data_IF_073929172012
#
_entry.id   IF_073929172012
#
_cell.length_a   1.000
_cell.length_b   1.000
_cell.length_c   1.000
_cell.angle_alpha   90.00
_cell.angle_beta   90.00
_cell.angle_gamma   90.00
#
_symmetry.space_group_name_H-M   'P 1'
#
loop_
_entity.id
_entity.type
_entity.pdbx_description
1 polymer ?
#
# COMPACT_ATOMS: atom_id res chain seq x y z
N UNK A 1 -17.31 20.18 3.67
CA UNK A 1 -16.55 19.99 3.84
C UNK A 1 -15.44 19.13 2.86
N UNK A 2 -14.91 19.68 1.95
CA UNK A 2 -13.69 18.87 0.88
C UNK A 2 -12.47 18.17 1.36
N UNK A 3 -11.64 17.67 0.84
CA UNK A 3 -10.46 16.74 1.13
C UNK A 3 -9.66 17.77 1.56
N UNK A 4 -9.60 18.51 0.56
CA UNK A 4 -9.04 20.19 0.05
C UNK A 4 -8.57 20.75 1.55
N UNK A 5 -9.80 21.02 2.71
CA UNK A 5 -9.89 21.57 3.60
C UNK A 5 -9.25 20.94 5.00
N UNK A 6 -9.20 19.51 5.29
CA UNK A 6 -8.13 19.24 6.03
C UNK A 6 -6.67 18.98 5.82
N UNK A 7 -5.95 19.28 4.17
CA UNK A 7 -4.88 19.50 3.94
C UNK A 7 -4.67 20.71 4.40
N UNK A 8 -5.47 22.00 4.25
CA UNK A 8 -5.09 22.99 4.63
C UNK A 8 -5.27 23.50 6.05
N UNK A 9 -6.70 22.82 6.60
CA UNK A 9 -6.85 23.30 7.92
C UNK A 9 -5.24 23.27 9.06
N UNK A 10 -3.94 22.46 8.91
CA UNK A 10 -2.89 22.28 9.70
C UNK A 10 -2.11 24.45 9.36
N UNK A 11 -2.07 24.26 8.24
CA UNK A 11 -1.42 25.50 7.48
C UNK A 11 -2.42 26.74 8.00
N UNK A 12 -4.24 26.87 8.24
CA UNK A 12 -4.66 27.78 8.50
C UNK A 12 -4.60 27.79 10.20
N UNK A 13 -4.13 26.88 10.75
CA UNK A 13 -3.83 26.99 12.10
C UNK A 13 -2.29 27.01 12.85
N UNK A 14 -1.17 26.92 11.74
CA UNK A 14 0.40 27.40 11.91
C UNK A 14 0.05 28.96 11.56
N UNK A 15 -0.38 29.17 10.88
CA UNK A 15 -0.90 30.78 10.28
C UNK A 15 -1.16 31.46 11.28
N UNK A 16 -2.42 31.03 12.02
CA UNK A 16 -3.23 31.74 13.14
C UNK A 16 -1.89 31.98 14.39
N UNK A 17 -1.17 31.04 14.29
CA UNK A 17 -0.48 30.63 15.79
C UNK A 17 0.94 31.63 15.37
N UNK A 18 1.66 31.30 14.15
CA UNK A 18 2.50 32.55 13.61
C UNK A 18 2.17 34.06 13.39
N UNK A 19 1.27 34.23 13.63
CA UNK A 19 0.15 35.45 13.55
C UNK A 19 0.08 36.00 14.90
N UNK A 20 -0.24 35.27 15.96
CA UNK A 20 0.24 35.41 17.74
C UNK A 20 1.53 35.58 18.25
N UNK A 21 2.26 34.90 17.61
CA UNK A 21 3.51 34.49 17.97
C UNK A 21 4.63 36.08 17.22
N UNK A 22 4.17 36.71 16.57
CA UNK A 22 4.49 38.12 16.31
C UNK A 22 4.26 38.86 16.98
N UNK A 23 2.66 38.41 17.08
CA UNK A 23 2.20 39.76 18.13
C UNK A 23 2.74 39.58 19.80
N UNK A 24 3.58 38.52 20.00
CA UNK A 24 4.11 38.51 21.41
C UNK A 24 3.09 37.53 22.33
N UNK A 25 1.55 37.10 22.01
CA UNK A 25 0.67 36.48 22.71
C UNK A 25 0.19 35.34 22.32
N UNK A 26 1.39 34.51 22.71
CA UNK A 26 1.30 32.86 22.30
C UNK A 26 1.71 32.79 23.48
N UNK A 27 0.65 31.72 24.93
CA UNK A 27 1.25 31.06 26.02
C UNK A 27 2.44 29.93 25.45
N UNK A 28 2.93 29.57 26.73
CA UNK A 28 3.79 28.23 27.07
C UNK A 28 3.10 27.23 25.64
N UNK A 29 1.93 27.07 26.28
CA UNK A 29 1.21 25.81 25.43
C UNK A 29 1.07 25.92 23.85
N UNK A 30 0.86 27.28 23.72
CA UNK A 30 0.13 27.22 22.02
C UNK A 30 1.59 27.59 21.40
N UNK A 31 2.52 27.88 21.71
CA UNK A 31 3.99 27.49 21.66
C UNK A 31 4.33 26.47 21.21
N UNK A 32 4.10 25.17 22.43
CA UNK A 32 4.35 23.99 21.87
C UNK A 32 3.46 23.29 20.92
N UNK A 33 2.41 23.57 20.63
CA UNK A 33 1.46 23.28 19.69
C UNK A 33 1.96 23.51 18.56
N UNK A 34 2.29 25.14 18.52
CA UNK A 34 2.83 25.74 17.49
C UNK A 34 4.32 24.66 16.49
N UNK A 35 5.24 24.46 17.75
CA UNK A 35 6.45 24.31 17.21
C UNK A 35 5.78 22.87 17.12
N UNK A 36 5.76 21.71 17.55
CA UNK A 36 5.19 20.59 17.35
C UNK A 36 4.15 20.66 15.93
N UNK A 37 3.15 21.13 16.12
CA UNK A 37 2.53 21.15 14.43
C UNK A 37 2.96 21.29 13.05
N UNK A 38 4.27 22.54 13.27
CA UNK A 38 5.43 23.06 12.69
C UNK A 38 6.43 21.93 12.08
N UNK A 39 7.01 21.49 13.16
CA UNK A 39 7.72 20.18 13.13
C UNK A 39 7.02 19.12 12.11
N UNK A 40 5.86 18.58 12.94
CA UNK A 40 5.19 17.47 12.52
C UNK A 40 4.60 18.00 10.90
N UNK A 41 4.59 18.86 10.51
CA UNK A 41 4.11 19.20 9.35
C UNK A 41 5.14 19.24 8.10
N UNK A 42 6.47 19.78 8.58
CA UNK A 42 7.37 19.83 8.00
C UNK A 42 8.07 18.40 7.58
N UNK A 43 7.91 17.58 8.43
CA UNK A 43 8.65 16.38 8.48
C UNK A 43 7.84 15.53 7.70
N UNK A 44 6.33 15.63 7.32
CA UNK A 44 5.21 14.94 6.63
C UNK A 44 4.49 15.35 5.65
N UNK A 45 5.04 16.08 5.58
CA UNK A 45 4.15 17.09 4.06
C UNK A 45 5.14 17.15 2.75
N UNK A 46 6.15 16.51 2.66
CA UNK A 46 7.05 16.80 1.55
C UNK A 46 6.71 15.21 0.40
N UNK A 47 6.29 15.07 -0.78
CA UNK A 47 5.07 15.71 -1.72
C UNK A 47 4.31 14.79 -2.28
N UNK A 48 4.32 13.43 -1.33
CA UNK A 48 3.70 12.32 -1.83
C UNK A 48 2.44 12.19 -1.18
N UNK A 49 1.34 13.03 -0.11
CA UNK A 49 0.53 13.10 0.55
C UNK A 49 -0.42 12.72 -0.05
N UNK A 50 -0.66 11.17 -0.11
CA UNK A 50 -2.06 10.48 -0.29
C UNK A 50 -2.62 10.27 1.18
N UNK A 51 -4.19 9.53 1.48
CA UNK A 51 -4.53 9.73 2.83
C UNK A 51 -4.34 8.59 3.75
N UNK A 52 -2.64 8.13 3.27
CA UNK A 52 -1.52 7.23 3.93
C UNK A 52 -0.93 7.97 5.15
N UNK A 53 -0.72 8.56 4.35
CA UNK A 53 0.18 10.15 5.31
C UNK A 53 -0.83 10.98 6.09
N UNK A 54 -2.37 10.56 5.56
CA UNK A 54 -3.14 11.15 7.05
C UNK A 54 -3.67 10.22 8.13
N UNK A 55 -2.77 8.89 8.14
CA UNK A 55 -2.79 8.27 9.23
C UNK A 55 -1.34 8.61 10.29
N UNK A 56 -0.66 9.12 9.91
CA UNK A 56 0.76 9.68 10.25
C UNK A 56 0.41 10.53 11.19
N UNK A 57 -0.55 11.36 10.69
CA UNK A 57 -1.15 12.52 11.62
C UNK A 57 -1.83 12.22 12.96
N UNK A 58 -2.70 10.73 12.96
CA UNK A 58 -3.47 10.81 13.83
C UNK A 58 -2.69 10.47 15.38
N UNK A 59 -1.41 10.05 15.39
CA UNK A 59 -0.84 10.32 16.86
C UNK A 59 -0.13 11.38 17.21
N UNK A 60 -0.65 12.50 16.13
CA UNK A 60 0.22 13.82 16.55
C UNK A 60 -1.34 14.61 16.94
N UNK A 61 -2.33 14.15 17.10
CA UNK A 61 -3.56 15.22 16.87
C UNK A 61 -3.61 14.75 19.08
N UNK A 62 -3.29 13.34 19.22
CA UNK A 62 -3.53 12.99 20.89
C UNK A 62 -2.52 14.27 21.75
N UNK A 63 -0.99 14.78 21.52
CA UNK A 63 -0.73 15.86 22.25
C UNK A 63 -1.74 17.16 22.31
N UNK A 64 -2.30 17.53 20.78
CA UNK A 64 -2.78 18.50 20.74
C UNK A 64 -3.98 19.01 21.49
N UNK A 65 -4.99 17.19 21.55
CA UNK A 65 -5.85 17.52 22.45
C UNK A 65 -5.87 17.39 23.74
N UNK A 66 -3.84 17.18 24.63
CA UNK A 66 -3.94 17.04 25.50
C UNK A 66 -3.88 18.51 26.20
N UNK A 67 -4.01 18.96 25.29
CA UNK A 67 -3.22 20.94 25.30
C UNK A 67 -4.88 21.50 25.60
N UNK A 68 -5.50 21.07 25.50
CA UNK A 68 -7.24 21.55 25.36
C UNK A 68 -7.36 21.76 27.25
N UNK A 69 -8.85 22.31 27.19
CA UNK A 69 -8.79 22.19 28.73
C UNK A 69 -9.61 20.70 29.82
N UNK A 70 -9.05 20.58 30.34
CA UNK A 70 -9.17 18.84 30.94
C UNK A 70 -10.32 18.38 30.57
N UNK A 71 -11.50 19.06 30.74
CA UNK A 71 -13.23 18.43 30.32
C UNK A 71 -12.96 18.06 29.32
N UNK A 72 -12.28 18.62 28.12
CA UNK A 72 -12.89 18.27 27.24
C UNK A 72 -11.50 17.44 26.43
N UNK A 73 -10.27 16.60 27.13
CA UNK A 73 -9.32 16.19 26.77
C UNK A 73 -10.07 14.54 26.27
N UNK A 74 -10.69 14.02 27.59
CA UNK A 74 -10.86 12.48 27.42
C UNK A 74 -12.26 12.35 26.18
N UNK A 75 -13.45 13.54 26.27
CA UNK A 75 -14.22 13.28 24.94
C UNK A 75 -13.40 13.30 23.50
N UNK A 76 -12.47 14.12 23.62
CA UNK A 76 -11.99 14.26 22.39
C UNK A 76 -10.80 12.80 21.84
N UNK A 77 -9.85 12.71 22.85
CA UNK A 77 -9.07 11.36 22.73
C UNK A 77 -9.95 10.28 22.47
N UNK A 78 -11.39 9.86 22.88
CA UNK A 78 -12.20 8.82 22.72
C UNK A 78 -12.61 9.10 21.48
N UNK A 79 -13.08 10.05 21.21
CA UNK A 79 -13.14 10.44 19.30
C UNK A 79 -12.88 10.32 18.21
N UNK A 80 -11.44 11.30 18.62
CA UNK A 80 -10.15 10.60 17.54
C UNK A 80 -9.74 8.89 17.60
N UNK A 81 -9.68 8.61 19.03
CA UNK A 81 -9.28 6.97 19.02
C UNK A 81 -10.46 6.06 17.99
N UNK A 82 -11.63 6.81 18.39
CA UNK A 82 -13.12 5.88 18.23
C UNK A 82 -12.78 5.74 16.36
N UNK A 83 -12.60 7.12 15.48
CA UNK A 83 -12.68 7.77 14.01
C UNK A 83 -11.68 6.91 13.70
N UNK A 84 -10.10 6.64 14.44
CA UNK A 84 -8.82 5.81 14.22
C UNK A 84 -9.18 4.35 13.99
N UNK A 85 -10.29 4.01 14.65
CA UNK A 85 -10.14 2.39 14.78
C UNK A 85 -11.62 2.54 14.21
N UNK A 86 -12.52 3.04 13.61
CA UNK A 86 -13.78 2.95 12.48
C UNK A 86 -13.15 2.76 11.27
N UNK A 87 -11.69 3.88 11.29
CA UNK A 87 -11.11 3.99 9.81
C UNK A 87 -10.46 2.34 9.43
N UNK A 88 -9.84 1.68 10.50
CA UNK A 88 -9.07 0.58 10.69
C UNK A 88 -9.99 -0.63 10.59
N UNK A 89 -11.55 -0.54 10.98
CA UNK A 89 -12.59 -1.78 10.89
C UNK A 89 -13.26 -1.41 9.30
N UNK A 90 -13.21 -0.25 9.17
CA UNK A 90 -14.45 -0.23 8.09
C UNK A 90 -13.61 0.23 6.68
N UNK A 91 -12.94 0.97 6.72
CA UNK A 91 -11.95 1.37 5.10
C UNK A 91 -10.96 0.72 4.87
N UNK A 92 -11.01 0.17 3.63
CA UNK A 92 -9.82 -0.53 3.27
C UNK A 92 -8.47 0.61 3.11
N UNK A 93 -7.26 0.06 3.47
CA UNK A 93 -5.68 0.93 3.15
C UNK A 93 -5.80 0.64 2.13
N UNK A 94 -5.88 1.94 1.69
CA UNK A 94 -5.00 2.75 -0.06
C UNK A 94 -5.21 1.29 -0.86
N UNK A 95 -6.05 0.53 -0.94
CA UNK A 95 -5.36 -0.42 -2.11
C UNK A 95 -4.36 -1.82 -1.78
N UNK A 96 -3.91 -1.72 -0.51
CA UNK A 96 -2.92 -2.37 -0.33
C UNK A 96 -3.82 -3.63 0.77
N UNK A 97 -4.66 -3.21 1.47
CA UNK A 97 -5.24 -3.94 2.95
C UNK A 97 -6.32 -3.88 2.74
N UNK A 98 -7.48 -5.07 2.97
CA UNK A 98 -8.57 -5.42 3.19
C UNK A 98 -8.87 -4.96 4.38
N UNK A 99 -10.28 -3.84 4.45
CA UNK A 99 -10.25 -3.41 6.25
C UNK A 99 -10.86 -4.52 6.63
N UNK A 100 -10.39 -4.50 8.50
CA UNK A 100 -10.74 -5.79 9.29
C UNK A 100 -11.93 -6.56 9.32
N UNK A 101 -12.81 -5.82 9.11
CA UNK A 101 -14.44 -6.31 8.95
C UNK A 101 -14.33 -7.65 8.03
N UNK A 102 -13.81 -7.50 7.03
CA UNK A 102 -13.81 -8.50 5.71
C UNK A 102 -12.78 -9.64 6.02
N UNK A 103 -11.64 -9.75 7.05
CA UNK A 103 -10.82 -10.77 7.48
C UNK A 103 -11.83 -11.51 8.57
N UNK A 104 -12.68 -12.82 7.33
CA UNK A 104 -13.55 -13.55 7.76
C UNK A 104 -13.17 -14.88 7.76
N UNK A 105 -11.71 -14.89 6.48
CA UNK A 105 -11.70 -16.60 6.04
C UNK A 105 -10.59 -16.72 6.90
N UNK A 106 -11.14 -17.93 7.50
CA UNK A 106 -10.00 -18.80 8.28
C UNK A 106 -8.87 -19.45 7.63
N UNK A 107 -7.32 -19.03 7.62
CA UNK A 107 -6.50 -20.02 6.87
C UNK A 107 -5.52 -20.33 7.69
N UNK A 108 -5.50 -21.81 8.13
CA UNK A 108 -4.17 -22.69 9.31
C UNK A 108 -3.00 -22.74 8.48
N UNK A 109 -1.91 -21.98 9.25
CA UNK A 109 -0.31 -21.95 8.90
C UNK A 109 0.26 -22.78 9.75
N UNK A 110 0.97 -23.59 9.07
CA UNK A 110 1.19 -24.82 9.29
C UNK A 110 1.09 -26.12 9.84
N UNK A 111 -0.57 -26.14 9.93
CA UNK A 111 -1.44 -26.98 10.88
C UNK A 111 -1.64 -26.43 12.03
N UNK A 112 -1.10 -25.43 12.60
CA UNK A 112 -0.87 -25.10 14.17
C UNK A 112 -1.74 -23.91 14.47
N UNK A 113 -2.01 -22.83 13.51
CA UNK A 113 -2.69 -21.86 13.86
C UNK A 113 -3.42 -21.72 12.93
N UNK A 114 -4.90 -21.11 13.48
CA UNK A 114 -6.11 -20.50 12.11
C UNK A 114 -5.60 -18.96 12.38
N UNK A 115 -5.49 -18.18 11.21
CA UNK A 115 -5.78 -17.21 10.98
C UNK A 115 -6.89 -16.62 10.21
N UNK A 116 -7.64 -15.42 10.57
CA UNK A 116 -8.27 -14.76 10.19
C UNK A 116 -7.75 -14.01 9.17
N UNK A 117 -8.01 -14.38 7.38
CA UNK A 117 -7.77 -13.54 6.72
C UNK A 117 -8.39 -13.38 5.87
N UNK A 118 -8.49 -12.39 4.25
CA UNK A 118 -9.44 -11.43 3.55
C UNK A 118 -9.69 -12.78 2.14
N UNK A 119 -10.78 -12.20 1.57
CA UNK A 119 -10.89 -13.06 0.35
C UNK A 119 -9.90 -13.10 -0.71
N UNK A 120 -8.86 -12.09 -0.54
CA UNK A 120 -7.57 -12.32 -1.34
C UNK A 120 -6.66 -13.31 -0.95
N UNK A 121 -6.98 -14.15 0.75
CA UNK A 121 -6.22 -14.89 0.25
C UNK A 121 -6.69 -16.66 0.11
N UNK A 122 -7.89 -16.26 -0.51
CA UNK A 122 -8.63 -17.62 -0.91
C UNK A 122 -7.70 -17.36 -2.90
N UNK A 123 -8.20 -16.35 -2.91
CA UNK A 123 -7.25 -16.12 -4.72
C UNK A 123 -5.61 -16.30 -4.89
N UNK A 124 -4.96 -16.09 -3.43
CA UNK A 124 -3.92 -16.58 -4.09
C UNK A 124 -3.42 -17.84 -3.57
N UNK A 125 -4.56 -18.52 -2.95
CA UNK A 125 -4.14 -20.17 -2.66
C UNK A 125 -4.27 -20.74 -3.85
N UNK A 126 -5.71 -20.41 -4.50
CA UNK A 126 -5.89 -20.94 -6.55
C UNK A 126 -5.13 -20.67 -7.24
N UNK A 127 -4.64 -19.31 -7.14
CA UNK A 127 -3.30 -18.97 -7.68
C UNK A 127 -1.84 -19.84 -7.37
N UNK A 128 -1.61 -19.93 -6.08
CA UNK A 128 -0.32 -21.30 -5.89
C UNK A 128 -0.59 -22.39 -6.51
N UNK A 129 -1.74 -22.74 -6.24
CA UNK A 129 -2.30 -24.33 -6.93
C UNK A 129 -2.14 -24.27 -8.35
N UNK A 130 -2.17 -23.18 -8.96
CA UNK A 130 -2.11 -23.00 -10.20
C UNK A 130 -1.24 -23.15 -10.99
N UNK A 131 0.02 -22.66 -9.83
CA UNK A 131 1.53 -22.33 -10.40
C UNK A 131 2.03 -23.84 -10.16
N UNK A 132 2.08 -24.48 -8.99
CA UNK A 132 2.21 -25.80 -8.81
C UNK A 132 2.00 -27.27 -9.50
N UNK A 133 0.56 -26.94 -10.26
CA UNK A 133 0.22 -27.66 -11.14
C UNK A 133 0.18 -27.58 -12.70
N UNK A 134 1.38 -26.37 -12.69
CA UNK A 134 1.68 -26.63 -14.26
C UNK A 134 3.60 -26.05 -14.06
N UNK A 135 3.64 -26.12 -12.79
CA UNK A 135 5.28 -25.74 -13.18
C UNK A 135 6.21 -26.42 -12.05
N UNK A 136 7.33 -27.11 -12.26
CA UNK A 136 8.25 -27.31 -11.13
C UNK A 136 8.85 -26.11 -9.98
N UNK A 137 8.56 -26.94 -8.71
CA UNK A 137 9.70 -26.07 -8.15
C UNK A 137 10.80 -25.13 -8.06
N UNK A 138 11.76 -25.96 -9.43
CA UNK A 138 13.10 -25.32 -9.10
C UNK A 138 12.59 -24.54 -10.70
N UNK A 139 11.55 -24.34 -11.80
CA UNK A 139 11.28 -23.79 -12.74
C UNK A 139 11.07 -22.50 -12.28
N UNK A 140 11.59 -21.44 -13.11
CA UNK A 140 11.82 -19.89 -12.95
C UNK A 140 10.13 -19.40 -13.16
N UNK A 141 9.75 -18.54 -12.47
CA UNK A 141 8.14 -17.54 -12.85
C UNK A 141 8.41 -16.65 -12.88
N UNK A 142 7.95 -15.49 -13.83
CA UNK A 142 7.75 -14.20 -13.89
C UNK A 142 6.48 -13.61 -12.70
N UNK A 143 6.66 -12.59 -12.49
CA UNK A 143 5.51 -11.93 -11.61
C UNK A 143 5.90 -10.41 -11.85
N UNK A 144 4.51 -10.19 -12.76
CA UNK A 144 4.39 -8.38 -13.02
C UNK A 144 3.74 -7.73 -12.59
N UNK A 145 3.72 -6.31 -12.37
CA UNK A 145 4.65 -5.86 -11.62
C UNK A 145 5.57 -6.40 -10.83
N UNK A 146 5.00 -6.56 -9.94
CA UNK A 146 5.32 -7.01 -8.34
C UNK A 146 4.67 -7.45 -7.71
N UNK A 147 4.74 -8.70 -6.93
CA UNK A 147 3.94 -9.80 -6.07
C UNK A 147 4.80 -10.65 -5.32
N UNK A 148 5.95 -10.34 -4.61
CA UNK A 148 6.76 -10.71 -3.72
C UNK A 148 6.25 -12.21 -2.74
N UNK A 149 4.84 -11.61 -2.59
CA UNK A 149 4.34 -13.16 -1.97
C UNK A 149 3.97 -13.92 -2.74
N UNK A 150 3.72 -14.24 -3.56
CA UNK A 150 3.79 -15.44 -4.90
C UNK A 150 4.97 -16.10 -4.76
N UNK A 151 6.14 -15.62 -5.10
CA UNK A 151 7.36 -16.27 -4.76
C UNK A 151 7.69 -16.68 -3.36
N UNK A 152 7.51 -16.32 -2.17
CA UNK A 152 7.54 -16.76 -1.14
C UNK A 152 6.69 -18.26 -0.74
N UNK A 153 5.59 -17.85 -0.96
CA UNK A 153 3.96 -19.25 -1.09
C UNK A 153 4.81 -20.30 -2.18
N UNK A 154 5.09 -20.31 -3.31
CA UNK A 154 5.51 -21.08 -4.13
C UNK A 154 6.70 -21.56 -3.98
N UNK A 155 7.36 -20.93 -3.52
CA UNK A 155 9.10 -21.46 -3.17
C UNK A 155 9.74 -21.40 -4.57
N UNK A 156 9.32 -20.96 -5.70
CA UNK A 156 9.49 -20.40 -7.19
C UNK A 156 10.86 -18.93 -7.32
N UNK A 157 11.95 -19.52 -7.91
CA UNK A 157 12.38 -18.29 -8.41
C UNK A 157 12.44 -17.15 -9.18
N UNK A 158 12.37 -16.30 -9.06
CA UNK A 158 12.42 -15.08 -9.87
C UNK A 158 13.28 -15.31 -11.46
N UNK A 159 12.76 -15.11 -12.27
CA UNK A 159 13.22 -15.42 -13.33
C UNK A 159 14.12 -14.51 -13.70
N UNK A 160 14.38 -12.75 -13.64
CA UNK A 160 15.42 -11.85 -13.68
C UNK A 160 15.23 -11.51 -12.28
N UNK A 161 16.81 -10.96 -12.13
CA UNK A 161 17.46 -10.00 -11.22
C UNK A 161 16.99 -8.84 -10.12
N UNK A 162 15.51 -8.10 -11.18
CA UNK A 162 14.67 -7.48 -11.11
C UNK A 162 13.16 -7.72 -10.07
N UNK A 163 13.56 -7.34 -9.04
CA UNK A 163 12.13 -7.81 -7.66
C UNK A 163 11.37 -7.16 -8.09
N UNK A 164 11.15 -5.64 -8.61
CA UNK A 164 10.35 -4.76 -9.26
C UNK A 164 10.24 -4.52 -10.84
N UNK A 165 9.31 -4.35 -11.72
CA UNK A 165 9.03 -4.22 -12.91
C UNK A 165 8.24 -3.43 -13.14
N UNK A 166 8.10 -2.05 -12.68
CA UNK A 166 6.94 -1.11 -12.49
C UNK A 166 7.44 -0.04 -13.82
N UNK A 167 6.26 -0.03 -14.39
CA UNK A 167 6.59 1.30 -15.61
C UNK A 167 6.91 2.71 -14.94
N UNK A 168 7.69 2.96 -15.98
CA UNK A 168 8.77 4.43 -15.50
C UNK A 168 9.87 3.98 -14.88
N UNK A 169 10.01 3.08 -14.17
CA UNK A 169 11.17 2.59 -13.09
C UNK A 169 12.16 2.05 -13.41
N UNK A 170 12.44 1.57 -15.02
CA UNK A 170 13.37 0.84 -15.71
C UNK A 170 13.96 2.13 -17.04
N UNK A 171 15.24 1.49 -17.41
CA UNK A 171 15.69 1.84 -18.49
C UNK A 171 15.25 1.31 -19.87
N UNK A 172 15.37 1.10 -20.93
CA UNK A 172 15.09 0.31 -21.92
C UNK A 172 16.14 -0.53 -22.27
N UNK A 173 16.98 -0.66 -21.51
CA UNK A 173 18.46 -1.63 -21.43
C UNK A 173 17.82 -2.80 -20.76
N UNK A 174 17.14 -2.33 -19.35
CA UNK A 174 16.58 -2.99 -18.40
C UNK A 174 15.48 -4.14 -19.15
N UNK A 175 14.44 -3.21 -19.22
CA UNK A 175 13.47 -3.38 -19.89
C UNK A 175 13.74 -5.03 -20.81
N UNK A 176 14.94 -4.69 -21.78
CA UNK A 176 15.56 -5.67 -23.04
C UNK A 176 15.93 -6.64 -22.47
N UNK A 177 16.76 -6.65 -20.94
CA UNK A 177 17.80 -7.71 -19.81
C UNK A 177 16.60 -8.97 -19.76
N UNK A 178 15.08 -7.73 -19.36
CA UNK A 178 14.05 -9.08 -18.31
C UNK A 178 13.49 -9.56 -19.55
N UNK A 179 13.31 -9.05 -20.87
CA UNK A 179 12.46 -10.18 -21.48
C UNK A 179 13.66 -10.86 -22.51
N UNK A 180 14.74 -10.93 -22.06
CA UNK A 180 15.74 -11.89 -22.96
C UNK A 180 16.01 -13.00 -21.52
N UNK A 181 16.06 -12.81 -20.48
CA UNK A 181 15.77 -13.33 -18.57
C UNK A 181 14.77 -13.93 -18.96
N UNK A 182 13.34 -13.25 -19.90
CA UNK A 182 12.15 -14.26 -19.61
C UNK A 182 12.33 -15.59 -20.71
N UNK A 183 13.35 -15.72 -21.28
CA UNK A 183 13.39 -16.97 -22.20
C UNK A 183 13.56 -18.77 -21.45
N UNK A 184 13.57 -18.57 -20.19
CA UNK A 184 13.25 -20.16 -19.64
C UNK A 184 11.85 -20.01 -19.17
N UNK A 185 10.83 -18.87 -18.95
CA UNK A 185 10.04 -19.08 -18.51
C UNK A 185 8.65 -19.28 -18.94
N UNK A 186 8.18 -20.58 -18.31
CA UNK A 186 7.10 -20.91 -18.98
C UNK A 186 5.81 -20.83 -18.71
N UNK A 187 5.78 -19.82 -16.95
CA UNK A 187 4.67 -19.46 -16.32
C UNK A 187 4.73 -18.37 -16.07
N UNK A 188 3.81 -17.44 -16.36
CA UNK A 188 3.97 -15.73 -15.44
C UNK A 188 2.70 -15.71 -15.27
N UNK A 189 2.73 -14.48 -13.75
CA UNK A 189 1.25 -14.13 -13.46
C UNK A 189 1.10 -12.61 -13.53
N UNK A 190 0.48 -11.90 -14.17
CA UNK A 190 0.27 -10.29 -14.48
C UNK A 190 -1.16 -9.60 -13.46
N UNK A 191 -0.42 -8.99 -12.57
CA UNK A 191 -1.56 -8.02 -12.03
C UNK A 191 -2.23 -6.99 -12.66
N UNK A 192 -3.58 -7.20 -12.92
CA UNK A 192 -4.31 -6.91 -14.05
C UNK A 192 -4.05 -5.08 -13.47
N UNK A 193 -4.53 -4.58 -12.07
CA UNK A 193 -4.92 -3.66 -11.57
C UNK A 193 -3.50 -2.22 -11.84
N UNK A 194 -2.34 -2.94 -12.26
CA UNK A 194 -1.26 -1.99 -12.25
C UNK A 194 -0.58 -2.12 -13.92
N UNK A 195 -1.80 -2.34 -15.07
CA UNK A 195 -1.17 -2.34 -16.04
C UNK A 195 -0.72 -0.91 -16.78
N UNK A 196 -0.08 -0.49 -17.49
CA UNK A 196 0.65 0.68 -17.78
C UNK A 196 -0.35 1.07 -19.41
N UNK A 197 -0.51 2.88 -18.51
CA UNK A 197 -1.40 3.51 -19.66
C UNK A 197 -0.65 3.71 -20.87
N UNK A 198 0.75 3.58 -20.86
CA UNK A 198 1.24 3.78 -22.05
C UNK A 198 2.13 2.37 -22.75
N UNK A 199 2.40 2.29 -24.05
CA UNK A 199 2.93 1.48 -23.99
C UNK A 199 4.33 0.91 -23.64
N UNK A 200 4.68 -0.19 -23.18
CA UNK A 200 5.74 -0.74 -22.32
C UNK A 200 6.55 -2.09 -22.64
N UNK A 201 7.33 -1.91 -23.05
CA UNK A 201 7.89 -3.44 -23.92
C UNK A 201 7.86 -4.54 -23.11
N UNK A 202 8.17 -4.77 -21.74
CA UNK A 202 7.96 -6.20 -21.09
C UNK A 202 6.44 -6.14 -21.16
N UNK A 203 5.62 -5.67 -21.08
CA UNK A 203 3.83 -5.72 -20.64
C UNK A 203 3.57 -6.84 -21.85
N UNK A 204 4.08 -5.82 -23.27
CA UNK A 204 3.65 -6.26 -24.17
C UNK A 204 4.04 -7.31 -24.75
N UNK A 205 5.50 -7.82 -24.37
CA UNK A 205 5.86 -9.03 -24.43
C UNK A 205 5.41 -9.79 -23.83
N UNK A 206 4.80 -9.91 -22.88
CA UNK A 206 4.21 -10.55 -21.65
C UNK A 206 3.05 -11.34 -22.29
N UNK A 207 2.30 -9.87 -22.99
CA UNK A 207 0.81 -10.37 -23.02
C UNK A 207 0.50 -10.78 -24.61
N UNK A 208 1.81 -10.61 -25.68
CA UNK A 208 1.74 -11.14 -27.01
C UNK A 208 2.61 -12.83 -26.88
N UNK A 209 3.36 -13.03 -26.41
CA UNK A 209 4.02 -14.87 -25.89
C UNK A 209 3.81 -15.35 -25.24
N UNK A 210 2.68 -15.38 -24.46
CA UNK A 210 1.50 -15.57 -23.47
C UNK A 210 0.77 -15.93 -23.20
N UNK A 211 -0.32 -17.03 -23.62
CA UNK A 211 -1.68 -17.39 -23.77
C UNK A 211 -2.34 -17.18 -22.07
N UNK A 212 -3.56 -16.17 -21.99
CA UNK A 212 -4.36 -16.78 -20.96
C UNK A 212 -4.66 -18.00 -20.72
N UNK A 213 -4.45 -18.40 -19.54
CA UNK A 213 -5.20 -19.78 -19.01
C UNK A 213 -5.91 -19.79 -18.29
N UNK A 214 -5.89 -18.42 -17.30
CA UNK A 214 -7.05 -18.14 -15.80
C UNK A 214 -6.77 -16.95 -15.47
N UNK A 215 -7.89 -16.44 -14.99
CA UNK A 215 -7.90 -14.84 -14.33
C UNK A 215 -8.58 -14.87 -12.91
N UNK A 216 -8.00 -14.96 -11.93
CA UNK A 216 -7.88 -14.76 -10.50
C UNK A 216 -8.35 -13.74 -9.92
N UNK A 217 -9.40 -13.00 -10.04
CA UNK A 217 -9.25 -11.19 -9.02
C UNK A 217 -8.46 -10.80 -9.95
N UNK A 218 -7.81 -9.55 -9.73
CA UNK A 218 -6.74 -8.83 -10.48
C UNK A 218 -5.52 -10.03 -10.80
N UNK A 219 -5.22 -10.80 -11.09
CA UNK A 219 -4.48 -11.66 -11.39
C UNK A 219 -4.88 -12.21 -12.78
N UNK A 220 -3.89 -11.98 -13.77
CA UNK A 220 -3.98 -13.06 -15.24
C UNK A 220 -2.82 -14.04 -14.80
N UNK A 221 -3.39 -15.16 -15.05
CA UNK A 221 -2.09 -16.66 -15.26
C UNK A 221 -1.84 -16.93 -17.02
N UNK A 222 -0.66 -16.66 -17.00
CA UNK A 222 -0.72 -17.24 -18.51
C UNK A 222 0.50 -18.30 -18.40
N UNK A 223 0.23 -18.99 -20.13
CA UNK A 223 1.64 -19.71 -19.92
C UNK A 223 1.82 -19.11 -21.16
N UNK A 224 3.45 -19.81 -21.38
CA UNK A 224 4.14 -19.84 -23.03
C UNK A 224 3.23 -20.41 -24.06
N UNK A 225 2.95 -19.82 -24.81
CA UNK A 225 2.89 -20.32 -26.58
C UNK A 225 3.40 -21.71 -26.97
#
# INVERSE_FOLDING_TARGET
IGKTFFYYLPFIILGFHAFKLLRRQLNRRQITTFVYLGLFFLIGLRPTTDILHLSMIYPALFPLIAMIKPRWVLPLSFLVFSLGLGKLYLKPYAGFEAPYREQTHPVTIFNRETLLADHRATQLIQITEIIHNHTSTTEPIFVYPYAPMLYFLTGHPNATRYPLVTSGYLTLAQEQEIIADLAPVNLIVIQTGLTPTNPQPVYDYLTSHFTLIDQIGDYQIRLRD
#
